data_IF_226676606685
#
_entry.id   IF_226676606685
#
_cell.length_a   1.000
_cell.length_b   1.000
_cell.length_c   1.000
_cell.angle_alpha   90.00
_cell.angle_beta   90.00
_cell.angle_gamma   90.00
#
_symmetry.space_group_name_H-M   'P 1'
#
loop_
_entity.id
_entity.type
_entity.pdbx_description
1 polymer ?
#
# COMPACT_ATOMS: atom_id res chain seq x y z
N UNK A 1 -11.91 21.16 24.44
CA UNK A 1 -11.72 19.47 24.08
C UNK A 1 -11.49 18.65 23.30
N UNK A 2 -10.25 18.09 22.80
CA UNK A 2 -9.93 17.43 21.96
C UNK A 2 -11.07 15.97 21.74
N UNK A 3 -11.69 16.08 20.63
CA UNK A 3 -12.93 14.90 20.70
C UNK A 3 -11.65 14.00 20.25
N UNK A 4 -11.36 12.67 20.64
CA UNK A 4 -10.66 11.41 19.93
C UNK A 4 -11.20 11.43 18.68
N UNK A 5 -10.64 11.31 17.97
CA UNK A 5 -11.25 10.26 16.95
C UNK A 5 -11.72 9.00 16.67
N UNK A 6 -12.96 8.82 15.87
CA UNK A 6 -13.62 7.25 15.91
C UNK A 6 -13.05 6.48 14.82
N UNK A 7 -12.66 5.06 15.78
CA UNK A 7 -12.12 4.32 14.34
C UNK A 7 -12.90 4.12 13.21
N UNK A 8 -12.48 4.21 12.53
CA UNK A 8 -13.17 3.79 10.88
C UNK A 8 -12.64 3.43 9.59
N UNK A 9 -13.35 3.57 8.82
CA UNK A 9 -12.91 3.41 7.35
C UNK A 9 -12.31 4.68 6.92
N UNK A 10 -11.22 5.41 7.37
CA UNK A 10 -10.46 6.58 7.02
C UNK A 10 -10.14 6.81 5.71
N UNK A 11 -9.71 5.48 4.45
CA UNK A 11 -9.18 5.35 3.23
C UNK A 11 -10.26 5.49 2.45
N UNK A 12 -11.48 4.83 2.65
CA UNK A 12 -12.56 5.01 2.04
C UNK A 12 -13.46 6.50 2.15
N UNK A 13 -13.62 7.22 3.17
CA UNK A 13 -14.02 8.29 3.32
C UNK A 13 -12.94 9.42 2.63
N UNK A 14 -11.97 9.16 3.12
CA UNK A 14 -10.61 10.29 2.45
C UNK A 14 -10.95 9.81 0.36
N UNK A 15 -10.77 8.79 -0.19
CA UNK A 15 -11.29 8.67 -1.27
C UNK A 15 -12.09 8.91 -1.90
N UNK A 16 -13.19 8.87 -1.40
CA UNK A 16 -14.51 9.47 -1.68
C UNK A 16 -14.46 11.12 -1.59
N UNK A 17 -14.12 11.57 -0.79
CA UNK A 17 -14.15 13.09 -0.89
C UNK A 17 -12.96 13.68 -2.13
N UNK A 18 -11.60 12.55 -2.38
CA UNK A 18 -10.83 13.03 -3.06
C UNK A 18 -11.60 12.68 -4.41
N UNK A 19 -12.19 12.21 -4.81
CA UNK A 19 -13.29 11.40 -6.12
C UNK A 19 -13.83 12.83 -6.49
N UNK A 20 -14.84 13.39 -5.55
CA UNK A 20 -15.89 14.10 -5.67
C UNK A 20 -15.10 15.44 -5.36
N UNK A 21 -14.04 15.71 -5.20
CA UNK A 21 -13.27 17.19 -5.42
C UNK A 21 -12.77 17.12 -6.75
N UNK A 22 -12.23 15.93 -7.33
CA UNK A 22 -11.75 15.60 -8.79
C UNK A 22 -12.88 15.75 -9.64
N UNK A 23 -14.32 15.36 -9.77
CA UNK A 23 -15.20 15.29 -10.43
C UNK A 23 -16.16 16.40 -10.57
N UNK A 24 -15.63 17.18 -9.72
CA UNK A 24 -16.65 18.57 -9.58
C UNK A 24 -18.12 17.74 -8.93
N UNK A 25 -18.67 17.17 -8.35
CA UNK A 25 -19.58 16.41 -7.92
C UNK A 25 -19.48 16.50 -6.20
N UNK A 26 -20.62 17.14 -5.92
CA UNK A 26 -20.20 17.67 -4.38
C UNK A 26 -19.93 16.80 -3.39
N UNK A 27 -18.86 16.89 -2.33
CA UNK A 27 -18.93 15.94 -0.66
C UNK A 27 -20.06 16.09 -0.11
N UNK A 28 -20.22 15.40 0.97
CA UNK A 28 -21.29 15.55 2.27
C UNK A 28 -20.40 17.12 2.96
N UNK A 29 -21.08 18.18 3.32
CA UNK A 29 -20.70 19.46 3.74
C UNK A 29 -20.33 18.99 5.25
N UNK A 30 -19.49 19.56 5.56
CA UNK A 30 -18.58 19.83 7.20
C UNK A 30 -19.81 20.82 7.53
N UNK A 31 -20.35 20.68 8.86
CA UNK A 31 -20.60 21.35 9.67
C UNK A 31 -19.90 23.17 8.79
N UNK A 32 -20.54 24.02 7.82
CA UNK A 32 -20.05 25.38 7.40
C UNK A 32 -19.62 25.20 6.29
N UNK A 33 -20.29 24.03 5.41
CA UNK A 33 -20.41 23.98 3.74
C UNK A 33 -19.27 24.06 2.91
N UNK A 34 -18.18 23.94 3.20
CA UNK A 34 -17.53 23.39 2.17
C UNK A 34 -15.87 22.45 2.72
N UNK A 35 -15.44 21.54 1.78
CA UNK A 35 -14.19 20.64 1.95
C UNK A 35 -13.27 21.35 1.86
N UNK A 36 -12.30 20.93 2.64
CA UNK A 36 -11.03 21.57 2.25
C UNK A 36 -10.88 21.38 0.99
N UNK A 37 -10.03 22.19 0.29
CA UNK A 37 -9.30 21.41 -1.06
C UNK A 37 -7.74 22.42 -0.85
N UNK A 38 -6.71 21.08 -1.12
CA UNK A 38 -6.65 19.91 -1.23
C UNK A 38 -7.13 19.25 0.16
N UNK A 39 -8.03 17.67 -0.39
CA UNK A 39 -7.99 16.52 0.63
C UNK A 39 -6.96 15.99 1.20
N UNK A 40 -6.67 16.34 2.30
CA UNK A 40 -5.37 15.53 3.30
C UNK A 40 -5.63 14.36 4.15
N UNK A 41 -4.78 13.98 3.78
CA UNK A 41 -4.45 12.68 4.54
C UNK A 41 -3.78 12.98 5.59
N UNK A 42 -3.91 12.46 6.83
CA UNK A 42 -3.42 12.81 8.05
C UNK A 42 -2.44 11.11 8.66
N UNK A 43 -1.16 11.12 8.38
CA UNK A 43 -0.86 10.27 8.68
C UNK A 43 0.04 10.52 9.86
N UNK A 44 -0.15 9.40 11.64
CA UNK A 44 0.43 9.78 12.60
C UNK A 44 1.46 8.84 13.10
N UNK A 45 2.45 8.93 13.39
CA UNK A 45 3.23 8.07 14.12
C UNK A 45 3.35 7.70 15.64
N UNK A 46 3.60 6.48 16.44
CA UNK A 46 3.62 6.47 17.38
C UNK A 46 4.61 7.39 18.47
N UNK A 47 5.06 8.19 18.09
CA UNK A 47 6.03 8.97 18.55
C UNK A 47 5.07 10.04 18.35
N UNK A 48 4.60 10.59 18.06
CA UNK A 48 4.21 11.89 17.85
C UNK A 48 4.36 12.73 16.62
N UNK A 49 5.34 12.18 16.00
CA UNK A 49 5.13 13.04 14.59
C UNK A 49 3.90 12.58 13.64
N UNK A 50 3.42 14.09 13.31
CA UNK A 50 2.37 14.09 12.25
C UNK A 50 2.59 14.57 10.99
N UNK A 51 2.39 13.87 9.89
CA UNK A 51 2.59 14.04 8.59
C UNK A 51 0.88 14.36 7.86
N UNK A 52 0.93 15.25 6.79
CA UNK A 52 -0.15 15.14 6.15
C UNK A 52 0.13 15.09 4.55
N UNK A 53 -0.58 14.55 3.88
CA UNK A 53 -0.15 14.91 2.36
C UNK A 53 -1.63 14.78 1.26
N UNK A 54 -1.28 15.48 0.39
CA UNK A 54 -2.63 15.57 -0.67
C UNK A 54 -2.94 14.12 -0.78
N UNK A 55 -4.48 13.82 -1.04
CA UNK A 55 -4.79 12.34 -1.54
C UNK A 55 -4.68 12.20 -3.14
N UNK A 56 -4.73 13.60 -3.40
CA UNK A 56 -4.96 13.66 -4.94
C UNK A 56 -4.22 12.98 -5.65
N UNK A 57 -3.06 12.28 -5.47
CA UNK A 57 -2.63 11.11 -6.30
C UNK A 57 -3.05 9.68 -6.45
N UNK A 58 -3.94 9.61 -5.52
CA UNK A 58 -4.65 8.04 -5.16
C UNK A 58 -5.32 8.05 -6.65
N UNK A 59 -5.61 8.77 -7.44
CA UNK A 59 -6.76 8.87 -8.76
C UNK A 59 -5.15 9.42 -9.76
N UNK A 60 -4.61 9.56 -10.02
CA UNK A 60 -3.92 9.96 -10.84
C UNK A 60 -3.64 8.94 -12.12
N UNK A 61 -3.79 9.33 -13.11
CA UNK A 61 -3.45 8.31 -14.43
C UNK A 61 -2.54 8.04 -14.77
N UNK A 62 -1.69 7.51 -15.69
CA UNK A 62 -0.64 7.13 -16.10
C UNK A 62 0.47 8.17 -16.31
N UNK A 63 0.36 9.25 -16.49
CA UNK A 63 1.17 10.65 -16.89
C UNK A 63 1.33 11.09 -15.65
N UNK A 64 1.08 10.94 -14.34
CA UNK A 64 1.20 11.75 -13.47
C UNK A 64 2.23 10.46 -12.62
N UNK A 65 2.25 9.44 -13.11
CA UNK A 65 3.10 7.99 -12.38
C UNK A 65 4.53 8.24 -12.33
N UNK A 66 5.08 7.69 -11.15
CA UNK A 66 6.32 7.46 -10.83
C UNK A 66 6.77 6.73 -11.92
N UNK A 67 7.88 6.92 -12.36
CA UNK A 67 8.81 5.63 -13.09
C UNK A 67 8.83 4.02 -13.28
N UNK A 68 9.18 4.12 -11.61
CA UNK A 68 8.86 2.76 -10.94
C UNK A 68 7.43 2.12 -11.05
N UNK A 69 6.42 2.79 -11.08
CA UNK A 69 4.62 2.44 -11.37
C UNK A 69 4.73 1.64 -12.98
N UNK A 70 5.05 2.65 -13.40
CA UNK A 70 5.17 1.89 -15.05
C UNK A 70 6.00 0.74 -15.08
N UNK A 71 7.47 0.44 -14.25
CA UNK A 71 7.87 -0.70 -14.62
C UNK A 71 7.25 -1.84 -14.15
N UNK A 72 6.85 -1.38 -12.97
CA UNK A 72 6.18 -2.27 -12.08
C UNK A 72 5.06 -2.81 -13.35
N UNK A 73 4.17 -2.02 -13.81
CA UNK A 73 2.59 -2.63 -14.44
C UNK A 73 3.46 -3.54 -15.46
N UNK A 74 4.75 -2.83 -16.11
CA UNK A 74 4.94 -3.59 -17.24
C UNK A 74 5.99 -4.80 -17.29
N UNK A 75 6.32 -4.98 -15.91
CA UNK A 75 6.35 -6.67 -15.70
C UNK A 75 5.09 -7.50 -15.13
N UNK A 76 3.93 -6.91 -15.13
CA UNK A 76 2.66 -7.50 -14.30
C UNK A 76 2.29 -8.20 -15.60
N UNK A 77 2.11 -10.03 -15.62
CA UNK A 77 1.68 -10.72 -16.40
C UNK A 77 0.78 -11.66 -15.94
N UNK A 78 -0.29 -12.47 -16.44
CA UNK A 78 -0.81 -13.28 -16.23
C UNK A 78 -2.08 -12.95 -15.27
N UNK A 79 -2.56 -13.73 -14.86
CA UNK A 79 -3.83 -13.15 -13.20
C UNK A 79 -3.36 -12.51 -12.17
N UNK A 80 -3.17 -11.00 -12.56
CA UNK A 80 -2.92 -10.26 -11.21
C UNK A 80 -3.55 -9.72 -9.94
N UNK A 81 -2.93 -10.11 -8.72
CA UNK A 81 -4.07 -9.71 -7.30
C UNK A 81 -2.79 -8.27 -7.32
N UNK A 82 -3.94 -7.22 -7.30
CA UNK A 82 -3.53 -5.33 -6.66
C UNK A 82 -3.62 -5.27 -5.73
N UNK A 83 -2.62 -5.66 -5.05
CA UNK A 83 -3.03 -5.93 -2.54
C UNK A 83 -2.94 -4.24 -2.24
N UNK A 84 -4.00 -3.83 -1.89
CA UNK A 84 -4.14 -2.54 -1.49
C UNK A 84 -4.54 -1.68 -2.79
N UNK A 85 -5.57 -1.86 -3.95
CA UNK A 85 -5.71 -1.47 -4.77
C UNK A 85 -6.02 0.42 -4.60
N UNK A 86 -6.59 0.23 -3.38
CA UNK A 86 -6.92 1.73 -3.17
C UNK A 86 -8.34 2.25 -3.67
N UNK A 87 -8.07 3.33 -4.65
CA UNK A 87 -8.40 3.39 -5.97
C UNK A 87 -8.83 3.02 -6.95
N UNK A 88 -7.86 2.32 -7.26
CA UNK A 88 -7.49 1.34 -8.24
C UNK A 88 -6.70 1.65 -9.67
N UNK A 89 -5.79 2.87 -9.30
CA UNK A 89 -5.28 3.80 -10.29
C UNK A 89 -4.42 2.57 -11.25
N UNK A 90 -3.94 1.73 -10.56
CA UNK A 90 -3.27 0.31 -11.21
C UNK A 90 -3.61 -0.73 -11.56
N UNK A 91 -5.22 -1.35 -11.07
CA UNK A 91 -5.87 -2.20 -11.94
C UNK A 91 -6.50 -1.49 -12.85
N UNK A 92 -6.79 -0.24 -12.91
CA UNK A 92 -7.75 0.31 -14.33
C UNK A 92 -6.90 0.04 -15.40
N UNK A 93 -5.28 0.84 -15.53
CA UNK A 93 -4.35 0.26 -16.72
C UNK A 93 -3.97 -0.87 -17.05
N UNK A 94 -3.74 -2.01 -16.15
CA UNK A 94 -3.65 -3.40 -16.16
C UNK A 94 -4.81 -3.68 -17.07
N UNK A 95 -6.37 -2.93 -16.70
CA UNK A 95 -7.05 -3.80 -17.37
C UNK A 95 -7.65 -3.42 -18.87
N UNK A 96 -6.68 -1.93 -18.67
CA UNK A 96 -6.90 -1.31 -20.37
C UNK A 96 -5.98 -1.54 -21.17
N UNK A 97 -4.98 -2.35 -20.77
CA UNK A 97 -3.81 -3.13 -21.14
C UNK A 97 -3.87 -4.87 -21.55
N UNK A 98 -5.23 -5.18 -20.99
CA UNK A 98 -5.97 -6.47 -21.46
C UNK A 98 -5.08 -7.50 -20.15
N UNK A 99 -4.39 -6.73 -19.23
CA UNK A 99 -4.21 -7.92 -18.29
C UNK A 99 -5.47 -8.68 -17.81
N UNK A 100 -5.80 -9.74 -17.02
CA UNK A 100 -6.58 -9.86 -16.04
C UNK A 100 -5.82 -9.34 -14.43
N UNK A 101 -6.93 -8.53 -13.94
CA UNK A 101 -6.50 -7.87 -12.59
C UNK A 101 -7.67 -7.99 -11.73
N UNK A 102 -7.32 -8.21 -10.50
CA UNK A 102 -8.45 -8.14 -9.08
C UNK A 102 -7.28 -6.99 -8.12
N UNK A 103 -8.29 -6.30 -7.81
CA UNK A 103 -8.13 -5.59 -7.15
C UNK A 103 -8.72 -6.22 -5.37
N UNK A 104 -7.76 -6.37 -4.60
CA UNK A 104 -7.62 -6.39 -2.89
C UNK A 104 -7.76 -5.43 -2.23
N UNK A 105 -8.33 -4.94 -1.02
CA UNK A 105 -8.63 -3.97 -0.29
C UNK A 105 -9.55 -4.31 0.47
N UNK A 106 -8.91 -3.65 1.86
CA UNK A 106 -9.70 -3.69 3.19
C UNK A 106 -10.60 -2.70 3.61
N UNK A 107 -10.61 -1.29 2.37
CA UNK A 107 -11.25 -0.29 2.57
C UNK A 107 -12.37 -0.89 1.65
N UNK A 108 -13.72 -0.93 2.55
CA UNK A 108 -15.00 -0.84 1.40
C UNK A 108 -15.47 0.33 0.58
N UNK A 109 -15.18 1.34 1.47
CA UNK A 109 -14.72 2.77 0.71
C UNK A 109 -14.18 2.86 -0.18
N UNK A 110 -12.48 2.28 -0.21
CA UNK A 110 -11.93 2.53 -1.62
C UNK A 110 -11.98 1.62 -2.49
N UNK A 111 -12.99 0.55 -2.71
CA UNK A 111 -13.40 -0.66 -3.68
C UNK A 111 -14.52 0.30 -3.95
N UNK A 112 -15.03 1.19 -3.14
CA UNK A 112 -16.57 1.55 -3.65
C UNK A 112 -16.15 2.79 -4.54
N UNK A 113 -15.12 3.63 -4.20
CA UNK A 113 -14.38 4.42 -5.32
C UNK A 113 -14.12 3.91 -6.53
N UNK A 114 -13.07 2.52 -6.56
CA UNK A 114 -12.43 2.19 -7.49
C UNK A 114 -13.57 1.56 -8.40
N UNK A 115 -14.72 0.96 -8.04
CA UNK A 115 -15.54 0.77 -8.77
C UNK A 115 -16.52 1.50 -9.71
N UNK A 116 -16.82 2.61 -9.00
CA UNK A 116 -17.09 4.45 -9.74
C UNK A 116 -15.95 4.57 -10.97
N UNK A 117 -15.02 4.17 -10.25
CA UNK A 117 -13.65 4.01 -11.73
C UNK A 117 -13.90 3.24 -12.81
N UNK A 118 -14.43 2.10 -12.40
CA UNK A 118 -14.74 1.13 -13.67
C UNK A 118 -14.02 -0.20 -13.60
N UNK A 119 -12.82 -0.52 -11.87
CA UNK A 119 -12.56 -1.34 -12.07
C UNK A 119 -12.86 -2.59 -11.76
N UNK A 120 -13.33 -3.79 -12.43
CA UNK A 120 -14.20 -4.80 -12.71
C UNK A 120 -14.17 -6.18 -11.68
N UNK A 121 -13.26 -6.31 -11.55
CA UNK A 121 -12.91 -7.35 -10.23
C UNK A 121 -12.35 -7.00 -9.44
N UNK A 122 -12.83 -7.15 -7.88
CA UNK A 122 -12.68 -6.80 -6.74
C UNK A 122 -12.69 -7.21 -5.38
N UNK A 123 -12.33 -7.56 -4.50
CA UNK A 123 -12.42 -8.12 -3.17
C UNK A 123 -12.04 -7.58 -1.89
N UNK A 124 -12.97 -7.59 -1.43
CA UNK A 124 -13.02 -6.79 0.17
C UNK A 124 -12.36 -7.69 0.86
N UNK A 125 -11.48 -7.82 1.68
CA UNK A 125 -10.43 -8.23 2.65
C UNK A 125 -9.44 -8.23 2.66
N UNK A 126 -8.20 -8.98 3.68
CA UNK A 126 -6.82 -9.34 3.18
C UNK A 126 -6.25 -10.36 2.32
N UNK A 127 -5.27 -10.29 2.46
CA UNK A 127 -4.67 -11.45 1.51
C UNK A 127 -4.78 -13.00 2.37
N UNK A 128 -4.88 -12.95 3.90
CA UNK A 128 -5.13 -13.87 4.33
C UNK A 128 -6.56 -14.62 4.53
N UNK A 129 -7.46 -13.61 4.34
CA UNK A 129 -9.09 -14.09 4.01
C UNK A 129 -9.10 -14.37 2.69
N UNK A 130 -8.78 -14.04 1.98
CA UNK A 130 -9.04 -14.17 0.06
C UNK A 130 -8.16 -15.59 -0.42
N UNK A 131 -7.13 -15.97 0.79
CA UNK A 131 -6.89 -17.55 0.46
C UNK A 131 -8.13 -18.54 0.82
N UNK A 132 -8.97 -18.09 1.10
CA UNK A 132 -10.12 -19.32 1.12
C UNK A 132 -10.82 -19.42 0.07
N UNK A 133 -11.03 -18.38 -1.21
CA UNK A 133 -11.87 -18.91 -2.30
C UNK A 133 -11.04 -19.47 -3.02
N UNK A 134 -10.07 -20.03 -3.56
CA UNK A 134 -9.20 -20.97 -4.15
C UNK A 134 -8.86 -20.05 -5.34
N UNK A 135 -8.97 -18.80 -5.10
CA UNK A 135 -8.34 -18.21 -6.40
C UNK A 135 -6.66 -18.51 -6.50
N UNK A 136 -5.97 -18.24 -7.71
CA UNK A 136 -4.73 -18.04 -8.21
C UNK A 136 -4.42 -17.32 -8.69
N UNK A 137 -2.79 -16.52 -8.71
CA UNK A 137 -2.32 -15.79 -9.20
C UNK A 137 -1.05 -16.32 -10.11
N UNK A 138 -0.53 -15.00 -11.19
CA UNK A 138 0.67 -15.31 -11.61
C UNK A 138 1.47 -14.08 -10.93
N UNK A 139 1.10 -12.93 -10.89
CA UNK A 139 1.23 -11.52 -10.54
C UNK A 139 0.90 -11.22 -9.46
N UNK A 140 1.54 -10.62 -8.02
CA UNK A 140 1.03 -9.87 -7.23
C UNK A 140 1.83 -8.41 -6.79
N UNK A 141 0.98 -7.78 -6.61
CA UNK A 141 1.66 -6.22 -7.22
C UNK A 141 1.29 -5.49 -5.42
N UNK A 142 2.48 -4.98 -5.00
CA UNK A 142 2.53 -4.58 -3.66
C UNK A 142 3.12 -2.91 -4.07
N UNK A 143 1.94 -2.31 -4.55
CA UNK A 143 2.76 -0.59 -5.47
C UNK A 143 2.22 0.59 -4.21
N UNK A 144 2.93 1.51 -4.08
CA UNK A 144 2.43 3.37 -3.45
C UNK A 144 2.70 2.43 -2.24
N UNK A 145 4.48 1.95 -1.62
CA UNK A 145 4.52 1.70 -0.54
C UNK A 145 3.71 0.44 -0.09
N UNK A 146 3.05 -0.17 -0.54
CA UNK A 146 2.39 -1.91 -0.05
C UNK A 146 3.66 -3.07 0.69
N UNK A 147 4.66 -2.93 0.07
CA UNK A 147 5.94 -3.26 0.88
C UNK A 147 5.70 -2.97 2.17
N UNK A 148 5.41 -1.94 2.72
CA UNK A 148 4.74 -1.91 3.91
C UNK A 148 3.91 -2.92 4.89
N UNK A 149 2.59 -3.57 3.83
CA UNK A 149 1.85 -4.76 4.65
C UNK A 149 3.02 -5.86 4.98
N UNK A 150 4.31 -5.95 4.57
CA UNK A 150 4.78 -7.23 5.22
C UNK A 150 5.02 -6.75 6.90
N UNK A 151 4.66 -5.65 7.18
CA UNK A 151 4.67 -5.03 9.06
C UNK A 151 6.52 -5.23 9.42
N UNK A 152 7.19 -6.34 9.37
CA UNK A 152 8.72 -6.44 10.00
C UNK A 152 8.87 -8.68 10.07
N UNK A 153 9.51 -8.08 10.72
CA UNK A 153 10.17 -9.79 10.88
C UNK A 153 9.50 -11.14 11.42
N UNK A 154 7.96 -10.94 12.43
CA UNK A 154 7.41 -11.47 12.57
C UNK A 154 6.19 -11.77 11.56
N UNK A 155 5.45 -10.96 11.12
CA UNK A 155 4.30 -11.11 9.69
C UNK A 155 5.11 -11.24 8.62
N UNK A 156 6.69 -10.85 8.25
CA UNK A 156 6.77 -11.13 6.83
C UNK A 156 6.78 -12.48 6.09
N UNK A 157 7.23 -13.24 7.22
CA UNK A 157 6.91 -15.35 6.75
C UNK A 157 5.63 -15.71 6.45
N UNK A 158 4.46 -14.93 7.61
CA UNK A 158 3.17 -15.38 7.16
C UNK A 158 2.83 -15.35 6.18
N UNK A 159 2.94 -13.98 5.80
CA UNK A 159 2.25 -12.60 4.77
C UNK A 159 3.44 -13.31 3.64
N UNK A 160 4.31 -13.81 3.25
CA UNK A 160 4.52 -14.64 1.93
C UNK A 160 4.21 -15.98 2.07
N UNK A 161 3.93 -16.46 2.96
CA UNK A 161 2.91 -18.07 2.85
C UNK A 161 1.85 -17.80 2.57
N UNK A 162 1.29 -16.61 3.08
CA UNK A 162 -0.28 -16.73 2.10
C UNK A 162 -0.12 -16.32 0.65
N UNK A 163 0.89 -15.31 0.89
CA UNK A 163 1.20 -15.11 -1.02
C UNK A 163 1.46 -16.95 -1.64
N UNK A 164 2.20 -17.29 -1.41
CA UNK A 164 2.52 -18.61 -2.04
C UNK A 164 0.90 -19.57 -1.88
N UNK A 165 0.51 -19.88 -1.11
CA UNK A 165 -0.92 -20.53 -0.84
C UNK A 165 -2.21 -19.66 -1.86
N UNK A 166 -1.66 -18.25 -2.44
CA UNK A 166 -2.80 -17.93 -3.82
C UNK A 166 -1.68 -17.81 -5.10
N UNK A 167 -0.56 -18.30 -4.67
CA UNK A 167 0.01 -18.50 -6.41
C UNK A 167 0.37 -19.31 -7.42
N UNK A 168 0.24 -19.39 -8.29
CA UNK A 168 0.83 -20.46 -9.49
C UNK A 168 1.75 -20.60 -9.64
N UNK A 169 2.63 -21.91 -10.01
CA UNK A 169 3.88 -22.15 -9.86
C UNK A 169 5.10 -21.06 -10.95
N UNK A 170 5.56 -20.80 -10.52
CA UNK A 170 6.33 -19.49 -10.81
C UNK A 170 5.81 -18.04 -10.60
N UNK A 171 5.16 -18.00 -10.17
CA UNK A 171 4.51 -16.97 -9.80
C UNK A 171 4.99 -15.89 -9.21
N UNK A 172 5.61 -14.38 -9.65
CA UNK A 172 6.14 -13.48 -9.05
C UNK A 172 5.36 -12.36 -7.82
N UNK A 173 6.21 -12.09 -7.18
CA UNK A 173 5.55 -10.62 -6.07
C UNK A 173 6.81 -9.29 -6.95
N UNK A 174 5.97 -8.17 -6.88
CA UNK A 174 6.70 -7.14 -7.37
C UNK A 174 6.26 -6.15 -6.34
N UNK A 175 7.19 -5.75 -5.40
CA UNK A 175 6.90 -4.99 -4.30
C UNK A 175 7.30 -3.25 -4.32
N UNK A 176 7.24 -2.22 -4.00
CA UNK A 176 7.75 -0.96 -4.19
C UNK A 176 7.81 -0.78 -2.61
N UNK A 177 8.97 -0.17 -2.22
CA UNK A 177 9.29 -0.13 -1.07
C UNK A 177 10.40 1.25 -1.25
N UNK A 178 10.29 1.52 0.00
CA UNK A 178 11.61 2.49 0.65
C UNK A 178 12.03 2.62 1.62
N UNK A 179 13.53 2.66 0.81
CA UNK A 179 14.93 2.39 2.01
C UNK A 179 15.11 3.95 2.67
N UNK A 180 14.18 3.56 4.00
CA UNK A 180 14.95 4.78 5.07
C UNK A 180 15.82 5.45 5.52
N UNK A 181 17.20 4.63 5.23
CA UNK A 181 18.35 5.48 5.99
C UNK A 181 19.36 6.12 4.71
N UNK A 182 18.82 7.00 3.91
CA UNK A 182 19.06 7.84 3.04
C UNK A 182 18.65 9.40 3.81
N UNK A 183 17.94 9.36 5.13
CA UNK A 183 17.38 10.68 5.40
C UNK A 183 18.65 10.86 6.84
N UNK A 184 18.79 12.35 6.97
CA UNK A 184 20.05 13.13 8.18
C UNK A 184 18.71 13.38 9.54
N UNK A 185 17.61 13.67 9.06
CA UNK A 185 16.51 14.09 10.21
C UNK A 185 16.39 13.54 11.11
N UNK A 186 16.93 14.51 12.69
CA UNK A 186 16.97 14.01 13.82
C UNK A 186 15.85 12.92 14.33
N UNK A 187 14.16 13.53 14.07
CA UNK A 187 13.27 12.75 14.12
C UNK A 187 12.93 11.20 13.52
N UNK A 188 13.48 11.11 12.35
CA UNK A 188 13.70 9.58 11.80
C UNK A 188 14.81 8.93 12.49
N UNK A 189 15.83 9.69 12.22
CA UNK A 189 17.12 8.66 12.79
C UNK A 189 17.26 8.28 14.19
N UNK A 190 16.63 8.83 14.90
CA UNK A 190 16.35 8.98 16.60
C UNK A 190 15.19 7.79 16.79
N UNK A 191 13.91 7.93 15.73
CA UNK A 191 13.49 6.48 15.53
C UNK A 191 14.10 5.31 15.26
N UNK A 192 14.34 5.37 14.03
CA UNK A 192 14.95 4.24 13.80
C UNK A 192 15.94 3.17 15.00
N UNK A 193 16.58 4.16 15.53
CA UNK A 193 18.00 4.31 16.79
C UNK A 193 16.62 3.34 17.56
N UNK A 194 15.86 4.12 17.81
CA UNK A 194 15.17 3.21 19.01
C UNK A 194 14.29 2.09 18.75
N UNK A 195 13.73 1.64 17.38
CA UNK A 195 13.41 0.73 17.03
C UNK A 195 14.63 -0.91 16.91
N UNK A 196 15.74 -0.44 16.66
CA UNK A 196 16.52 -1.34 16.53
C UNK A 196 17.01 -2.19 17.97
N UNK A 197 17.58 -0.78 19.32
CA UNK A 197 17.58 -0.99 20.70
C UNK A 197 16.04 -1.86 21.12
N UNK A 198 14.98 -2.17 20.52
CA UNK A 198 14.18 -3.16 20.53
C UNK A 198 14.09 -4.36 20.02
N UNK A 199 14.56 -4.52 18.74
CA UNK A 199 15.26 -5.74 18.25
C UNK A 199 14.20 -5.70 16.82
N UNK A 200 14.07 -4.60 16.78
CA UNK A 200 12.95 -4.10 15.41
C UNK A 200 13.71 -3.67 14.17
N UNK A 201 13.37 -3.90 13.42
CA UNK A 201 14.15 -3.06 11.61
C UNK A 201 13.48 -1.70 11.95
N UNK A 202 14.69 -0.90 12.05
CA UNK A 202 14.62 0.74 11.90
C UNK A 202 13.70 1.21 11.32
N UNK A 203 13.27 1.22 10.44
CA UNK A 203 12.07 1.44 9.21
C UNK A 203 10.80 0.96 9.30
N UNK A 204 10.47 0.28 10.88
CA UNK A 204 9.24 -0.38 11.05
C UNK A 204 8.55 0.42 11.92
N UNK A 205 7.75 0.84 11.59
CA UNK A 205 6.75 2.79 11.65
C UNK A 205 5.51 1.44 12.62
N UNK A 206 5.26 2.29 13.24
CA UNK A 206 4.09 1.90 14.03
C UNK A 206 2.70 3.32 13.89
N UNK A 207 1.63 3.23 13.09
CA UNK A 207 1.03 4.55 12.24
C UNK A 207 -0.24 3.96 12.29
N UNK A 208 -0.79 5.28 12.43
CA UNK A 208 -2.24 5.28 12.19
C UNK A 208 -3.16 6.71 11.37
N UNK A 209 -3.83 6.02 10.81
CA UNK A 209 -4.61 6.76 9.47
C UNK A 209 -5.84 7.90 10.22
N UNK A 210 -5.46 9.50 9.80
CA UNK A 210 -6.82 9.93 10.43
C UNK A 210 -7.69 10.59 9.04
N UNK A 211 -8.51 11.49 9.08
CA UNK A 211 -9.30 12.44 8.16
C UNK A 211 -10.17 12.56 8.95
N UNK A 212 -10.68 13.84 8.69
CA UNK A 212 -11.92 14.30 9.49
C UNK A 212 -12.10 14.27 11.18
N UNK A 213 -12.91 13.36 11.50
CA UNK A 213 -13.40 12.53 12.91
C UNK A 213 -13.24 10.91 13.15
N UNK A 214 -12.23 10.52 11.88
CA UNK A 214 -12.06 9.29 11.89
C UNK A 214 -10.49 8.91 12.21
N UNK A 215 -10.00 7.73 12.96
CA UNK A 215 -8.97 7.46 12.53
C UNK A 215 -9.07 5.95 12.26
N UNK A 216 -7.68 5.30 12.21
CA UNK A 216 -7.81 3.52 12.14
C UNK A 216 -7.50 3.23 13.54
N UNK A 217 -7.15 1.86 13.65
CA UNK A 217 -6.59 1.59 14.42
C UNK A 217 -4.90 1.98 14.44
N UNK A 218 -4.05 1.56 15.68
CA UNK A 218 -2.46 1.76 15.20
C UNK A 218 -2.43 0.29 14.61
N UNK A 219 -1.39 0.42 14.07
CA UNK A 219 -0.57 -1.03 12.69
C UNK A 219 0.62 -0.52 12.58
N UNK A 220 0.86 -1.93 12.65
CA UNK A 220 2.64 -1.82 11.97
C UNK A 220 2.26 -1.82 10.14
N UNK A 221 3.74 -0.97 10.03
CA UNK A 221 4.05 -0.58 8.57
C UNK A 221 5.53 -0.58 8.25
N UNK A 222 5.70 -1.18 7.23
CA UNK A 222 7.45 -1.86 7.26
C UNK A 222 8.08 0.02 5.73
N UNK A 223 8.84 0.19 6.31
CA UNK A 223 9.86 0.83 5.14
C UNK A 223 10.88 0.31 5.65
N UNK A 224 11.93 -0.12 4.76
CA UNK A 224 13.50 -1.07 4.54
C UNK A 224 13.92 -0.96 3.62
N UNK A 225 15.51 -1.14 3.61
CA UNK A 225 16.21 -1.26 3.15
C UNK A 225 16.06 -2.49 1.70
N UNK A 226 16.66 -2.69 0.52
CA UNK A 226 16.71 -3.80 -0.07
C UNK A 226 17.07 -5.15 0.39
N UNK A 227 18.24 -4.99 1.26
CA UNK A 227 19.20 -5.67 2.06
C UNK A 227 18.37 -6.02 3.24
N UNK A 228 17.58 -5.17 3.83
CA UNK A 228 16.78 -6.23 5.20
C UNK A 228 15.58 -6.81 4.14
N UNK A 229 15.01 -6.48 2.81
CA UNK A 229 13.81 -7.18 3.29
C UNK A 229 14.08 -8.34 2.30
N UNK A 230 15.77 -8.78 1.41
CA UNK A 230 15.95 -9.39 1.30
C UNK A 230 16.47 -10.60 2.48
N UNK A 231 16.64 -10.03 3.14
CA UNK A 231 16.37 -11.01 4.84
C UNK A 231 15.41 -11.45 5.41
N UNK A 232 13.97 -10.88 5.18
CA UNK A 232 12.76 -11.46 5.24
C UNK A 232 12.50 -12.02 4.79
N UNK A 233 12.80 -12.08 3.24
CA UNK A 233 12.34 -13.03 2.20
C UNK A 233 13.33 -14.25 2.15
N UNK A 234 14.57 -14.42 3.43
CA UNK A 234 15.46 -15.64 3.21
C UNK A 234 14.52 -16.42 3.80
N UNK A 235 15.10 -17.89 3.43
CA UNK A 235 14.52 -19.43 4.03
C UNK A 235 12.86 -19.75 4.02
N UNK A 236 12.09 -18.44 3.01
CA UNK A 236 10.42 -18.36 2.86
C UNK A 236 10.57 -19.42 1.12
N UNK A 237 9.45 -19.50 0.88
CA UNK A 237 8.96 -20.43 -0.53
C UNK A 237 9.04 -19.26 -1.50
N UNK A 238 9.76 -18.13 -0.77
CA UNK A 238 9.92 -17.05 -2.24
C UNK A 238 12.14 -16.59 -1.93
N UNK A 239 12.19 -16.49 -3.49
CA UNK A 239 13.07 -15.79 -3.73
C UNK A 239 13.59 -14.30 -4.60
N UNK A 240 14.25 -13.48 -4.10
CA UNK A 240 14.13 -12.35 -4.37
C UNK A 240 15.13 -12.31 -5.80
N UNK A 241 14.80 -11.70 -6.96
CA UNK A 241 15.20 -12.13 -8.27
C UNK A 241 15.80 -10.80 -8.90
N UNK A 242 15.93 -9.31 -8.42
CA UNK A 242 16.03 -8.45 -8.80
C UNK A 242 15.62 -7.56 -7.82
N UNK A 243 16.26 -5.95 -7.41
CA UNK A 243 16.05 -4.73 -7.23
C UNK A 243 16.32 -3.86 -8.46
N UNK A 244 15.43 -3.07 -8.40
CA UNK A 244 15.74 -1.49 -9.54
C UNK A 244 15.30 -0.58 -8.14
N UNK A 245 16.45 0.09 -7.92
CA UNK A 245 16.78 0.90 -7.15
C UNK A 245 17.25 2.74 -7.78
N UNK A 246 16.56 2.40 -9.62
CA UNK A 246 17.38 3.60 -9.97
C UNK A 246 16.30 5.06 -9.82
N UNK A 247 15.55 3.92 -8.96
CA UNK A 247 14.56 5.99 -8.15
C UNK A 247 14.95 6.13 -6.66
N UNK A 248 15.96 6.05 -6.40
CA UNK A 248 16.19 6.08 -4.74
C UNK A 248 15.64 7.46 -4.15
N UNK A 249 15.26 7.44 -3.02
CA UNK A 249 14.86 6.51 -2.29
C UNK A 249 14.00 4.84 -2.17
N UNK A 250 13.47 5.12 -3.34
CA UNK A 250 12.55 4.09 -3.82
C UNK A 250 13.06 2.62 -5.12
N UNK A 251 12.49 1.65 -4.44
CA UNK A 251 12.94 0.81 -5.03
C UNK A 251 11.83 -0.10 -5.37
N UNK A 252 12.21 -1.02 -6.84
CA UNK A 252 10.67 -2.17 -6.92
C UNK A 252 11.55 -3.77 -6.40
N UNK A 253 11.31 -4.11 -5.85
CA UNK A 253 11.84 -5.59 -5.21
C UNK A 253 11.31 -7.28 -6.70
N UNK A 254 11.50 -7.46 -7.17
CA UNK A 254 10.70 -8.86 -8.05
C UNK A 254 11.35 -9.93 -6.86
N UNK A 255 10.18 -10.78 -6.59
CA UNK A 255 10.62 -12.35 -5.69
C UNK A 255 9.71 -13.43 -6.64
N UNK A 256 10.05 -14.54 -6.75
CA UNK A 256 9.70 -15.57 -7.61
C UNK A 256 9.29 -16.53 -6.70
N UNK A 257 8.37 -17.13 -6.63
CA UNK A 257 8.04 -18.88 -5.97
C UNK A 257 9.10 -19.90 -6.33
N UNK A 258 9.88 -20.02 -5.74
CA UNK A 258 10.47 -21.30 -5.79
C UNK A 258 9.81 -22.25 -5.50
N UNK A 259 10.01 -23.53 -6.51
CA UNK A 259 9.72 -24.75 -6.03
C UNK A 259 9.92 -25.42 -5.31
#
# INVERSE_FOLDING_TARGET
MTVEPRIGDVIGELLRDTLAVATGVGPRPLVGGRLPRPVIEIIERDDGLINGAPSAHYLDGPAEWQPYDHRAVDRAHGETLDIGTGAGRIALLLQERGVPVTGLDTSAGALEVSRRRGVRRLVHGTVDTHVADGSRYDTFLLLGNNLGLFEGRERAPEFLAALAALARPGAQIIAQGTNPYGTRDPLHTGYHERNRRRGRLGGQLRLRLRYRELSTEWFDYLVCSADEFANLVHGTGWQLTDVDDRDAPYYLATLRLVD
#
